data_IF_038366138387
#
_entry.id   IF_038366138387
#
_cell.length_a   1.000
_cell.length_b   1.000
_cell.length_c   1.000
_cell.angle_alpha   90.00
_cell.angle_beta   90.00
_cell.angle_gamma   90.00
#
_symmetry.space_group_name_H-M   'P 1'
#
loop_
_entity.id
_entity.type
_entity.pdbx_description
1 polymer ?
#
# COMPACT_ATOMS: atom_id res chain seq x y z
N UNK A 1 -6.35 -32.08 -3.87
CA UNK A 1 -6.86 -30.72 -4.40
C UNK A 1 -5.38 -29.68 -4.21
N UNK A 2 -5.22 -28.92 -4.32
CA UNK A 2 -3.69 -28.25 -4.64
C UNK A 2 -4.50 -26.68 -5.21
N UNK A 3 -4.18 -25.78 -4.71
CA UNK A 3 -3.95 -24.05 -4.54
C UNK A 3 -2.89 -23.89 -5.57
N UNK A 4 -3.21 -23.18 -6.54
CA UNK A 4 -2.06 -22.85 -7.40
C UNK A 4 -1.80 -21.82 -7.51
N UNK A 5 -0.53 -21.09 -7.11
CA UNK A 5 -0.49 -19.32 -6.75
C UNK A 5 0.41 -19.19 -8.03
N UNK A 6 1.05 -19.82 -8.49
CA UNK A 6 2.61 -19.53 -8.93
C UNK A 6 3.50 -19.28 -8.58
N UNK A 7 4.50 -18.54 -8.49
CA UNK A 7 5.64 -18.00 -7.22
C UNK A 7 5.09 -18.22 -6.44
N UNK A 8 4.10 -17.49 -5.83
CA UNK A 8 3.84 -16.95 -4.49
C UNK A 8 3.75 -18.54 -3.36
N UNK A 9 3.71 -19.64 -4.18
CA UNK A 9 3.25 -21.24 -3.09
C UNK A 9 4.26 -22.16 -4.04
N UNK A 10 5.34 -21.62 -5.04
CA UNK A 10 5.78 -22.38 -5.82
C UNK A 10 4.64 -23.35 -6.37
N UNK A 11 3.46 -23.13 -6.68
CA UNK A 11 2.87 -24.47 -7.70
C UNK A 11 3.07 -23.65 -9.12
N UNK A 12 3.50 -24.05 -9.95
CA UNK A 12 3.34 -23.21 -11.31
C UNK A 12 2.30 -24.17 -12.06
N UNK A 13 1.49 -23.56 -12.94
CA UNK A 13 0.69 -24.15 -14.17
C UNK A 13 2.11 -24.87 -14.94
N UNK A 14 2.83 -24.16 -15.44
CA UNK A 14 4.10 -25.60 -16.35
C UNK A 14 4.38 -26.33 -15.84
N UNK A 15 4.65 -26.55 -13.92
CA UNK A 15 5.33 -27.66 -14.17
C UNK A 15 3.83 -28.39 -14.00
N UNK A 16 2.52 -28.28 -13.49
CA UNK A 16 1.49 -29.29 -13.20
C UNK A 16 1.31 -29.96 -14.47
N UNK A 17 1.33 -28.88 -15.73
CA UNK A 17 1.02 -29.22 -17.11
C UNK A 17 2.24 -31.22 -17.26
N UNK A 18 3.48 -30.69 -16.78
CA UNK A 18 4.64 -31.63 -17.09
C UNK A 18 4.44 -33.23 -16.04
N UNK A 19 3.79 -32.45 -15.34
CA UNK A 19 2.81 -34.00 -14.11
C UNK A 19 1.40 -34.54 -14.42
N UNK A 20 1.30 -34.01 -15.14
CA UNK A 20 -0.52 -34.79 -15.36
C UNK A 20 -0.18 -35.13 -16.85
N UNK A 21 0.36 -34.34 -17.75
CA UNK A 21 0.13 -34.49 -19.50
C UNK A 21 0.34 -36.07 -20.12
N UNK A 22 0.89 -36.91 -19.25
CA UNK A 22 1.36 -38.36 -19.46
C UNK A 22 0.32 -39.01 -18.89
N UNK A 23 -0.27 -38.78 -18.32
CA UNK A 23 -1.54 -39.62 -17.17
C UNK A 23 -2.73 -39.54 -18.02
N UNK A 24 -2.80 -38.29 -18.64
CA UNK A 24 -4.07 -38.13 -19.20
C UNK A 24 -4.57 -38.80 -20.43
N UNK A 25 -5.91 -39.30 -20.36
CA UNK A 25 -6.15 -39.65 -22.02
C UNK A 25 -6.66 -38.45 -22.84
N UNK A 26 -6.77 -37.21 -22.75
CA UNK A 26 -7.02 -36.06 -23.46
C UNK A 26 -7.09 -35.17 -22.46
N UNK A 27 -6.98 -33.84 -23.27
CA UNK A 27 -7.19 -32.60 -22.91
C UNK A 27 -8.32 -32.05 -23.27
N UNK A 28 -9.22 -31.19 -22.40
CA UNK A 28 -10.14 -30.01 -22.83
C UNK A 28 -9.95 -29.27 -21.91
N UNK A 29 -9.84 -27.95 -22.90
CA UNK A 29 -9.06 -26.42 -22.38
C UNK A 29 -10.30 -25.69 -23.25
N UNK A 30 -11.15 -24.94 -22.10
CA UNK A 30 -12.01 -23.78 -22.15
C UNK A 30 -11.20 -22.30 -21.30
N UNK A 31 -10.24 -22.00 -22.48
CA UNK A 31 -10.00 -21.25 -21.82
C UNK A 31 -9.74 -19.56 -23.00
N UNK A 32 -10.21 -18.63 -22.42
CA UNK A 32 -10.86 -17.32 -23.25
C UNK A 32 -9.47 -16.78 -24.32
N UNK A 33 -8.50 -16.12 -23.42
CA UNK A 33 -7.31 -16.00 -24.04
C UNK A 33 -6.53 -16.92 -24.42
N UNK A 34 -5.84 -17.17 -25.75
CA UNK A 34 -4.36 -17.67 -25.82
C UNK A 34 -4.02 -16.79 -26.64
N UNK A 35 -2.13 -16.99 -26.41
CA UNK A 35 -1.25 -15.93 -26.62
C UNK A 35 -0.50 -16.80 -27.52
N UNK A 36 0.47 -16.38 -28.31
CA UNK A 36 1.47 -17.18 -29.27
C UNK A 36 2.61 -17.22 -28.45
N UNK A 37 2.62 -16.19 -27.18
CA UNK A 37 4.26 -16.36 -26.31
C UNK A 37 4.02 -18.21 -25.39
N UNK A 38 2.74 -18.56 -25.29
CA UNK A 38 2.79 -19.76 -24.45
C UNK A 38 2.46 -20.82 -25.40
N UNK A 39 2.85 -21.55 -26.11
CA UNK A 39 2.16 -22.83 -26.73
C UNK A 39 2.10 -24.39 -26.16
N UNK A 40 2.58 -24.08 -24.59
CA UNK A 40 3.31 -25.60 -24.07
C UNK A 40 2.55 -26.38 -23.89
N UNK A 41 1.06 -25.79 -23.97
CA UNK A 41 -0.05 -26.74 -23.89
C UNK A 41 -0.15 -27.58 -25.00
N UNK A 42 -0.55 -26.91 -25.55
CA UNK A 42 -0.75 -27.19 -27.53
C UNK A 42 0.69 -28.26 -27.54
N UNK A 43 1.89 -27.86 -27.64
CA UNK A 43 3.15 -28.61 -28.01
C UNK A 43 3.17 -29.87 -27.02
N UNK A 44 2.83 -29.93 -25.65
CA UNK A 44 2.51 -30.55 -24.86
C UNK A 44 1.87 -32.07 -25.39
N UNK A 45 0.26 -31.35 -25.83
CA UNK A 45 -0.45 -32.43 -26.33
C UNK A 45 -0.20 -32.91 -27.25
N UNK A 46 0.43 -32.40 -28.50
CA UNK A 46 1.56 -33.35 -29.41
C UNK A 46 2.53 -33.83 -29.28
N UNK A 47 2.84 -33.56 -28.73
CA UNK A 47 4.64 -34.66 -28.05
C UNK A 47 4.02 -35.51 -27.24
N UNK A 48 3.20 -35.84 -26.33
CA UNK A 48 2.59 -37.27 -25.99
C UNK A 48 1.43 -37.71 -27.21
N UNK A 49 1.15 -37.48 -28.01
CA UNK A 49 0.06 -37.49 -28.53
C UNK A 49 -1.01 -37.55 -28.03
N UNK A 50 -1.49 -36.63 -27.05
CA UNK A 50 -2.56 -36.48 -26.68
C UNK A 50 -4.06 -35.84 -27.48
N UNK A 51 -5.26 -36.57 -27.55
CA UNK A 51 -6.02 -35.61 -27.71
C UNK A 51 -6.58 -34.38 -27.24
N UNK A 52 -6.66 -33.20 -27.94
CA UNK A 52 -7.01 -31.63 -27.59
C UNK A 52 -8.34 -31.19 -27.97
N UNK A 53 -9.11 -30.98 -27.43
CA UNK A 53 -10.41 -29.96 -27.63
C UNK A 53 -10.00 -28.74 -27.02
N UNK A 54 -10.11 -27.48 -28.00
CA UNK A 54 -9.54 -26.01 -27.45
C UNK A 54 -10.88 -25.46 -27.48
N UNK A 55 -11.47 -24.31 -27.16
CA UNK A 55 -12.46 -23.64 -26.90
C UNK A 55 -11.70 -22.30 -26.38
N UNK A 56 -11.59 -21.50 -27.64
CA UNK A 56 -11.59 -20.23 -27.26
C UNK A 56 -12.51 -19.51 -27.43
N UNK A 57 -12.64 -18.02 -26.87
CA UNK A 57 -13.02 -16.73 -27.32
C UNK A 57 -13.14 -16.02 -28.63
N UNK A 58 -14.23 -15.84 -29.31
CA UNK A 58 -13.89 -15.33 -30.43
C UNK A 58 -14.99 -13.95 -30.76
N UNK A 59 -14.46 -12.86 -30.49
CA UNK A 59 -14.43 -11.42 -30.77
C UNK A 59 -13.93 -10.29 -31.28
N UNK A 60 -14.32 -8.88 -31.68
CA UNK A 60 -13.19 -7.98 -31.62
C UNK A 60 -11.79 -8.01 -31.24
N UNK A 61 -11.76 -8.66 -29.85
CA UNK A 61 -10.24 -8.72 -29.24
C UNK A 61 -9.23 -9.53 -29.58
N UNK A 62 -9.88 -10.07 -30.59
CA UNK A 62 -9.22 -11.19 -30.86
C UNK A 62 -8.14 -11.48 -29.69
N UNK A 63 -9.09 -12.80 -29.19
CA UNK A 63 -8.82 -13.55 -27.80
C UNK A 63 -8.09 -14.48 -28.27
N UNK A 64 -8.00 -15.10 -29.15
CA UNK A 64 -6.93 -16.22 -29.52
C UNK A 64 -5.86 -15.63 -30.35
N UNK A 65 -4.74 -15.75 -30.10
CA UNK A 65 -3.73 -15.39 -31.02
C UNK A 65 -4.01 -15.89 -32.73
N UNK A 66 -4.04 -15.36 -34.20
CA UNK A 66 -3.65 -16.05 -34.55
C UNK A 66 -2.47 -16.79 -35.19
N UNK A 67 -1.81 -16.97 -34.60
CA UNK A 67 -0.33 -17.96 -34.90
C UNK A 67 -1.09 -18.95 -33.63
N UNK A 68 -1.64 -19.25 -32.94
CA UNK A 68 -2.57 -20.27 -32.30
C UNK A 68 -3.36 -21.12 -32.84
N UNK A 69 -4.06 -20.59 -33.77
CA UNK A 69 -5.31 -20.81 -34.99
C UNK A 69 -4.81 -21.61 -36.18
N UNK A 70 -3.81 -20.95 -36.51
CA UNK A 70 -2.36 -21.40 -37.02
C UNK A 70 -2.37 -22.42 -37.04
N UNK A 71 -1.68 -22.66 -36.03
CA UNK A 71 -1.21 -23.96 -35.36
C UNK A 71 -2.03 -25.27 -35.49
N UNK A 72 -3.36 -25.06 -35.14
CA UNK A 72 -4.53 -26.05 -35.11
C UNK A 72 -4.71 -26.78 -37.09
N UNK A 73 -4.95 -25.29 -37.55
CA UNK A 73 -5.04 -25.64 -39.15
C UNK A 73 -4.17 -26.48 -39.53
N UNK A 74 -2.71 -26.05 -39.41
CA UNK A 74 -1.48 -26.60 -39.60
C UNK A 74 -1.18 -27.97 -39.26
N UNK A 75 -1.45 -28.27 -38.04
CA UNK A 75 -1.71 -29.59 -37.60
C UNK A 75 -2.59 -31.05 -38.29
N UNK A 76 -3.46 -30.34 -39.09
CA UNK A 76 -5.01 -31.44 -39.65
C UNK A 76 -5.01 -32.40 -38.95
N UNK A 77 -4.86 -32.44 -37.64
CA UNK A 77 -4.97 -33.59 -36.95
C UNK A 77 -6.34 -33.88 -36.60
N UNK A 78 -7.52 -35.10 -36.60
CA UNK A 78 -8.26 -35.52 -35.76
C UNK A 78 -8.25 -35.60 -34.37
N UNK A 79 -6.70 -35.76 -33.68
CA UNK A 79 -6.43 -35.29 -32.60
C UNK A 79 -6.54 -33.97 -31.94
N UNK A 80 -6.67 -32.76 -32.86
CA UNK A 80 -6.24 -31.42 -32.56
C UNK A 80 -7.49 -30.61 -32.75
N UNK A 81 -8.95 -30.68 -32.05
CA UNK A 81 -10.22 -29.89 -32.51
C UNK A 81 -9.64 -27.97 -31.68
N UNK A 82 -10.16 -27.65 -32.49
CA UNK A 82 -10.13 -25.97 -31.82
C UNK A 82 -11.68 -25.24 -32.38
N UNK A 83 -12.27 -25.11 -31.54
CA UNK A 83 -13.83 -24.33 -31.43
C UNK A 83 -13.58 -23.19 -30.98
N UNK A 84 -14.58 -22.23 -31.67
CA UNK A 84 -14.69 -20.56 -30.92
C UNK A 84 -16.06 -19.90 -30.46
N UNK A 85 -15.94 -19.60 -29.17
CA UNK A 85 -17.39 -19.34 -28.71
C UNK A 85 -17.45 -17.73 -28.93
N UNK A 86 -18.49 -17.29 -29.44
CA UNK A 86 -18.66 -16.00 -30.19
C UNK A 86 -18.78 -15.35 -28.41
N UNK A 87 -18.06 -14.05 -28.43
CA UNK A 87 -18.63 -13.15 -27.05
C UNK A 87 -18.26 -13.33 -25.61
N UNK A 88 -18.93 -14.71 -25.69
CA UNK A 88 -19.15 -14.57 -23.84
C UNK A 88 -18.28 -15.77 -23.09
N UNK A 89 -17.30 -16.34 -23.97
CA UNK A 89 -16.12 -17.39 -23.19
C UNK A 89 -15.45 -16.59 -22.33
N UNK A 90 -15.60 -16.69 -20.94
CA UNK A 90 -14.26 -16.07 -20.16
C UNK A 90 -13.74 -17.18 -18.89
N UNK A 91 -14.16 -18.35 -18.94
CA UNK A 91 -13.38 -19.45 -18.35
C UNK A 91 -11.90 -19.19 -18.67
N UNK A 92 -11.34 -20.15 -17.55
CA UNK A 92 -10.02 -20.73 -17.77
C UNK A 92 -9.99 -22.06 -17.22
N UNK A 93 -10.30 -23.20 -17.74
CA UNK A 93 -10.29 -24.55 -17.39
C UNK A 93 -9.41 -25.08 -18.19
N UNK A 94 -8.38 -26.13 -17.63
CA UNK A 94 -8.08 -27.21 -18.51
C UNK A 94 -8.10 -28.57 -17.54
N UNK A 95 -8.69 -29.53 -18.28
CA UNK A 95 -9.42 -30.57 -17.66
C UNK A 95 -8.51 -31.61 -18.69
N UNK A 96 -7.64 -32.26 -17.77
CA UNK A 96 -6.38 -33.41 -18.19
C UNK A 96 -6.94 -34.87 -17.76
N UNK A 97 -8.03 -35.17 -18.52
CA UNK A 97 -9.26 -36.14 -18.28
C UNK A 97 -8.31 -37.26 -17.52
N UNK A 98 -8.80 -37.93 -16.79
CA UNK A 98 -8.66 -39.27 -16.26
C UNK A 98 -7.25 -38.86 -15.19
N UNK A 99 -6.70 -37.79 -15.57
CA UNK A 99 -5.20 -36.96 -14.75
C UNK A 99 -6.03 -36.29 -13.35
N UNK A 100 -7.15 -34.72 -13.44
CA UNK A 100 -7.30 -33.90 -12.82
C UNK A 100 -7.66 -32.59 -13.51
N UNK A 101 -8.55 -31.68 -13.12
CA UNK A 101 -8.65 -30.19 -13.52
C UNK A 101 -8.33 -29.01 -12.58
N UNK A 102 -7.41 -28.34 -13.96
CA UNK A 102 -7.30 -26.94 -13.21
C UNK A 102 -8.43 -26.17 -13.79
N UNK A 103 -8.76 -25.04 -12.48
CA UNK A 103 -9.92 -24.19 -12.40
C UNK A 103 -9.24 -22.64 -11.60
N UNK A 104 -9.03 -21.95 -12.80
CA UNK A 104 -8.78 -20.74 -11.87
C UNK A 104 -8.86 -18.97 -12.68
N UNK A 105 -7.83 -18.50 -12.54
CA UNK A 105 -7.40 -17.27 -13.36
C UNK A 105 -6.21 -17.15 -14.35
N UNK A 106 -5.88 -18.06 -14.77
CA UNK A 106 -4.97 -18.00 -15.30
C UNK A 106 -5.58 -18.55 -17.37
N UNK A 107 -4.90 -17.73 -17.88
CA UNK A 107 -5.26 -17.68 -19.56
C UNK A 107 -3.98 -18.43 -19.96
N UNK A 108 -4.30 -18.55 -21.64
CA UNK A 108 -3.08 -19.20 -21.71
C UNK A 108 -1.95 -18.63 -22.04
N UNK A 109 -1.02 -17.36 -21.48
CA UNK A 109 -0.10 -16.63 -21.57
C UNK A 109 1.17 -16.92 -20.89
N UNK A 110 2.66 -16.41 -21.09
CA UNK A 110 3.66 -16.71 -20.62
C UNK A 110 3.45 -15.67 -19.00
N UNK A 111 3.09 -14.47 -19.41
CA UNK A 111 2.67 -13.64 -18.25
C UNK A 111 1.58 -14.10 -17.22
N UNK A 112 0.39 -14.90 -17.20
CA UNK A 112 -0.33 -15.70 -16.66
C UNK A 112 0.17 -16.77 -15.85
N UNK A 113 1.39 -17.50 -16.85
CA UNK A 113 1.48 -18.88 -15.83
C UNK A 113 3.08 -18.21 -14.78
N UNK A 114 3.51 -17.92 -15.48
CA UNK A 114 5.08 -17.58 -14.73
C UNK A 114 4.84 -16.12 -13.76
N UNK A 115 4.58 -15.26 -14.30
CA UNK A 115 4.54 -13.63 -13.88
C UNK A 115 3.90 -12.67 -13.20
N UNK A 116 2.17 -13.23 -13.38
CA UNK A 116 1.31 -12.35 -12.32
C UNK A 116 0.76 -13.03 -11.44
N UNK A 117 0.03 -12.43 -10.78
CA UNK A 117 -0.66 -13.07 -9.64
C UNK A 117 -1.96 -13.91 -9.86
N UNK A 118 -1.77 -15.00 -10.26
CA UNK A 118 -3.07 -15.59 -10.41
C UNK A 118 -3.14 -17.01 -9.48
N UNK A 119 -4.85 -16.89 -9.57
CA UNK A 119 -5.17 -17.80 -8.56
C UNK A 119 -6.19 -19.28 -9.01
N UNK A 120 -6.05 -20.33 -8.60
CA UNK A 120 -6.40 -21.21 -8.98
C UNK A 120 -6.50 -22.56 -8.43
N UNK A 121 -7.84 -23.83 -8.99
CA UNK A 121 -7.16 -24.58 -8.03
C UNK A 121 -6.99 -26.03 -9.13
N UNK A 122 -6.07 -26.58 -8.53
CA UNK A 122 -6.12 -28.37 -9.44
C UNK A 122 -7.04 -29.46 -8.59
N UNK A 123 -7.62 -30.01 -9.18
CA UNK A 123 -8.31 -31.00 -8.51
C UNK A 123 -7.63 -32.50 -9.45
N UNK A 124 -7.72 -33.03 -8.69
CA UNK A 124 -7.07 -34.67 -9.18
C UNK A 124 -8.13 -35.88 -9.57
N UNK A 125 -8.44 -36.30 -10.45
CA UNK A 125 -9.32 -37.12 -10.82
C UNK A 125 -10.03 -37.92 -10.09
N UNK A 126 -9.55 -38.45 -8.87
CA UNK A 126 -10.21 -39.05 -7.72
C UNK A 126 -11.15 -38.23 -7.30
N UNK A 127 -10.54 -36.98 -6.76
CA UNK A 127 -11.57 -36.16 -6.13
C UNK A 127 -12.28 -35.74 -6.94
N UNK A 128 -12.24 -35.08 -8.09
CA UNK A 128 -13.52 -34.51 -9.22
C UNK A 128 -14.29 -35.70 -9.22
N UNK A 129 -14.19 -37.62 -9.17
CA UNK A 129 -14.86 -38.44 -9.10
C UNK A 129 -15.84 -38.54 -8.03
N UNK A 130 -15.16 -38.32 -6.56
CA UNK A 130 -15.57 -38.32 -5.21
C UNK A 130 -16.75 -37.10 -5.04
N UNK A 131 -16.50 -36.18 -5.43
CA UNK A 131 -17.09 -35.41 -5.35
C UNK A 131 -18.63 -34.68 -6.50
N UNK A 132 -18.73 -35.61 -7.28
CA UNK A 132 -19.24 -35.61 -8.85
C UNK A 132 -19.02 -34.23 -9.72
N UNK A 133 -17.73 -33.55 -9.49
CA UNK A 133 -17.35 -32.41 -10.37
C UNK A 133 -16.87 -32.96 -11.72
N UNK A 134 -16.65 -34.02 -11.51
CA UNK A 134 -16.49 -34.80 -13.49
C UNK A 134 -17.83 -34.69 -13.88
N UNK A 135 -18.81 -34.67 -13.59
CA UNK A 135 -20.18 -34.73 -14.32
C UNK A 135 -20.62 -33.08 -14.63
N UNK A 136 -19.89 -32.33 -13.64
CA UNK A 136 -20.45 -30.77 -14.10
C UNK A 136 -19.32 -30.16 -14.94
N UNK A 137 -18.30 -30.64 -15.17
CA UNK A 137 -17.45 -30.86 -16.13
C UNK A 137 -17.57 -31.13 -17.68
N UNK A 138 -18.13 -32.31 -17.37
CA UNK A 138 -18.42 -32.81 -18.56
C UNK A 138 -20.04 -32.34 -18.70
N UNK A 139 -20.76 -31.59 -18.45
CA UNK A 139 -21.82 -30.58 -18.42
C UNK A 139 -21.47 -29.26 -19.18
N UNK A 140 -20.61 -29.13 -18.40
CA UNK A 140 -20.28 -27.72 -18.43
C UNK A 140 -19.37 -27.31 -20.07
N UNK A 141 -18.01 -28.43 -20.37
CA UNK A 141 -18.05 -28.43 -21.79
C UNK A 141 -18.48 -28.61 -22.89
N UNK A 142 -20.10 -29.91 -22.62
CA UNK A 142 -21.24 -29.83 -23.66
C UNK A 142 -22.12 -28.50 -24.02
N UNK A 143 -22.31 -27.52 -23.19
CA UNK A 143 -22.42 -26.70 -22.80
C UNK A 143 -22.08 -25.35 -24.05
N UNK A 144 -20.57 -25.63 -23.03
CA UNK A 144 -19.62 -24.73 -24.19
C UNK A 144 -19.39 -25.34 -25.29
N UNK A 145 -19.37 -26.37 -25.95
CA UNK A 145 -19.24 -26.95 -27.40
C UNK A 145 -20.80 -26.63 -27.89
N UNK A 146 -21.76 -26.41 -27.58
CA UNK A 146 -23.07 -26.44 -28.04
C UNK A 146 -23.21 -24.76 -28.64
N UNK A 147 -22.53 -23.94 -28.08
CA UNK A 147 -22.19 -22.42 -28.45
C UNK A 147 -21.08 -22.19 -29.30
N UNK A 148 -20.17 -23.08 -29.21
CA UNK A 148 -18.87 -23.01 -29.96
C UNK A 148 -19.40 -23.67 -31.71
N UNK A 149 -18.27 -22.81 -32.23
CA UNK A 149 -17.98 -23.00 -33.55
C UNK A 149 -16.36 -23.71 -33.50
N UNK A 150 -16.78 -24.63 -35.21
CA UNK A 150 -15.33 -25.08 -35.17
C UNK A 150 -14.66 -24.28 -36.22
N UNK A 151 -13.33 -24.18 -35.86
CA UNK A 151 -12.43 -23.41 -36.80
C UNK A 151 -12.06 -23.54 -38.00
N UNK A 152 -12.59 -23.02 -38.84
CA UNK A 152 -12.24 -22.63 -40.63
C UNK A 152 -11.29 -21.94 -40.79
N UNK A 153 -10.55 -21.92 -41.85
CA UNK A 153 -10.11 -21.07 -42.40
C UNK A 153 -10.18 -19.54 -42.71
N UNK A 154 -11.36 -19.47 -42.91
CA UNK A 154 -12.29 -17.94 -42.93
C UNK A 154 -12.12 -17.22 -41.76
N UNK A 155 -12.91 -18.12 -40.83
CA UNK A 155 -12.16 -17.28 -39.49
C UNK A 155 -10.97 -16.94 -39.08
N UNK A 156 -10.25 -18.24 -39.44
CA UNK A 156 -8.69 -17.52 -39.09
C UNK A 156 -8.38 -16.56 -39.84
N UNK A 157 -8.61 -16.80 -41.65
CA UNK A 157 -8.25 -15.34 -41.87
C UNK A 157 -8.53 -14.04 -41.49
N UNK A 158 -10.26 -13.73 -40.82
CA UNK A 158 -11.09 -13.01 -40.30
C UNK A 158 -10.09 -12.54 -39.23
N UNK A 159 -9.66 -13.09 -38.28
CA UNK A 159 -9.06 -12.79 -37.07
C UNK A 159 -7.65 -12.33 -37.34
N UNK A 160 -7.11 -13.24 -38.40
CA UNK A 160 -5.72 -12.05 -38.54
C UNK A 160 -6.21 -10.98 -39.43
N UNK A 161 -6.86 -10.67 -40.09
CA UNK A 161 -6.99 -9.04 -40.55
C UNK A 161 -7.28 -8.35 -39.09
N UNK A 162 -8.12 -8.82 -38.56
CA UNK A 162 -8.36 -8.12 -37.47
C UNK A 162 -7.24 -7.69 -36.53
N UNK A 163 -6.40 -8.38 -36.30
CA UNK A 163 -5.43 -8.70 -35.74
C UNK A 163 -4.03 -7.44 -35.96
N UNK A 164 -3.91 -7.45 -37.35
CA UNK A 164 -3.15 -6.58 -38.35
C UNK A 164 -3.64 -5.06 -37.70
N UNK A 165 -5.34 -5.07 -38.16
CA UNK A 165 -5.88 -3.72 -37.64
C UNK A 165 -5.94 -3.13 -36.12
N UNK A 166 -5.65 -4.05 -35.66
CA UNK A 166 -6.00 -3.71 -34.26
C UNK A 166 -3.84 -3.60 -33.66
N UNK A 167 -3.06 -3.98 -34.20
CA UNK A 167 -1.75 -3.64 -34.26
C UNK A 167 -1.47 -2.06 -34.61
N UNK A 168 -2.10 -1.59 -35.58
CA UNK A 168 -2.41 0.31 -35.91
C UNK A 168 -3.26 0.49 -34.53
N UNK A 169 -4.22 0.62 -34.32
CA UNK A 169 -4.56 0.86 -32.87
C UNK A 169 -3.79 1.31 -31.87
N UNK A 170 -3.30 0.07 -31.42
CA UNK A 170 -2.19 -0.27 -29.90
C UNK A 170 -0.85 0.86 -30.54
N UNK A 171 -0.47 1.58 -31.38
CA UNK A 171 0.59 2.61 -31.41
C UNK A 171 -0.43 3.79 -30.68
N UNK A 172 -1.68 4.27 -30.75
CA UNK A 172 -2.63 5.01 -30.33
C UNK A 172 -3.10 4.91 -28.49
N UNK A 173 -2.83 3.56 -28.24
CA UNK A 173 -2.58 3.17 -26.89
C UNK A 173 -1.42 3.27 -26.00
N UNK A 174 -0.72 2.96 -26.82
CA UNK A 174 0.57 3.22 -26.32
C UNK A 174 1.52 4.97 -25.93
N UNK A 175 1.09 5.48 -26.39
CA UNK A 175 0.85 6.79 -26.16
C UNK A 175 0.12 7.09 -24.95
N UNK A 176 -0.99 6.81 -24.80
CA UNK A 176 -1.95 7.11 -23.30
C UNK A 176 -1.01 5.85 -22.13
N UNK A 177 -0.90 4.92 -22.53
CA UNK A 177 0.35 4.28 -21.63
C UNK A 177 1.45 5.09 -21.59
N UNK A 178 2.22 5.10 -22.00
CA UNK A 178 3.40 6.28 -21.48
C UNK A 178 2.79 7.49 -20.77
N UNK A 179 1.83 8.04 -21.08
CA UNK A 179 1.24 9.47 -20.42
C UNK A 179 1.14 8.57 -18.82
N UNK A 180 -0.07 7.85 -18.53
CA UNK A 180 -0.09 7.17 -17.65
C UNK A 180 0.79 6.65 -16.69
N UNK A 181 1.78 6.31 -17.07
CA UNK A 181 3.70 5.94 -16.66
C UNK A 181 4.38 6.92 -16.16
N UNK A 182 3.96 7.97 -17.03
CA UNK A 182 4.78 9.22 -16.71
C UNK A 182 3.94 10.00 -15.49
N UNK A 183 2.98 9.96 -14.88
CA UNK A 183 1.90 10.83 -14.32
C UNK A 183 1.28 9.64 -12.97
N UNK A 184 2.03 8.22 -13.15
CA UNK A 184 1.20 7.48 -12.63
C UNK A 184 1.60 7.63 -10.76
N UNK A 185 0.68 7.70 -9.55
CA UNK A 185 0.81 7.87 -8.74
C UNK A 185 1.70 6.77 -7.83
N UNK A 186 1.51 5.44 -8.40
CA UNK A 186 1.89 4.08 -7.83
C UNK A 186 3.08 3.48 -8.37
N UNK A 187 3.89 3.41 -8.09
CA UNK A 187 5.35 3.13 -9.17
C UNK A 187 4.80 1.25 -9.52
N UNK A 188 5.42 1.06 -10.44
CA UNK A 188 5.04 0.43 -11.45
C UNK A 188 5.73 -0.98 -10.43
N UNK A 189 4.26 -2.38 -10.32
CA UNK A 189 4.72 -3.57 -9.75
C UNK A 189 5.58 -4.30 -10.37
N UNK A 190 6.74 -4.87 -9.96
CA UNK A 190 7.18 -5.93 -10.98
C UNK A 190 6.95 -7.26 -10.64
N UNK A 191 6.70 -8.00 -11.77
CA UNK A 191 6.14 -9.48 -12.36
C UNK A 191 6.59 -10.46 -10.85
N UNK A 192 6.23 -11.45 -10.31
CA UNK A 192 6.70 -12.13 -9.26
C UNK A 192 7.96 -13.21 -9.28
N UNK A 193 8.20 -12.90 -10.71
CA UNK A 193 9.94 -13.27 -11.04
C UNK A 193 10.59 -11.85 -11.33
N UNK A 194 11.32 -11.37 -10.76
CA UNK A 194 11.81 -10.00 -10.94
C UNK A 194 13.45 -9.73 -10.05
N UNK A 195 13.90 -9.19 -10.45
CA UNK A 195 15.47 -9.01 -9.73
C UNK A 195 15.31 -7.60 -9.49
N UNK A 196 15.26 -7.66 -8.27
CA UNK A 196 15.50 -5.88 -7.63
C UNK A 196 16.73 -5.81 -7.64
N UNK A 197 17.19 -4.43 -8.46
CA UNK A 197 18.52 -3.67 -8.67
C UNK A 197 18.54 -2.55 -7.90
N UNK A 198 17.20 -1.79 -7.22
CA UNK A 198 17.65 -1.03 -6.23
C UNK A 198 18.19 -1.13 -5.08
N UNK A 199 19.23 0.42 -5.01
CA UNK A 199 20.27 0.24 -4.05
C UNK A 199 19.57 0.11 -2.25
N UNK A 200 20.70 -0.16 -1.14
CA UNK A 200 19.65 -0.43 0.07
C UNK A 200 18.62 0.77 0.87
N UNK A 201 20.02 1.75 0.46
CA UNK A 201 18.95 3.52 0.80
C UNK A 201 17.84 4.20 0.66
N UNK A 202 17.71 3.74 -1.06
CA UNK A 202 16.46 3.94 -1.71
C UNK A 202 15.26 2.99 -1.73
N UNK A 203 15.31 1.44 -1.15
CA UNK A 203 14.63 0.97 -0.22
C UNK A 203 14.43 0.57 1.20
N UNK A 204 15.18 1.98 1.95
CA UNK A 204 14.81 2.84 3.33
C UNK A 204 14.02 3.68 3.24
N UNK A 205 14.08 4.10 2.11
CA UNK A 205 13.35 5.65 1.77
C UNK A 205 11.90 5.32 1.81
N UNK A 206 11.69 4.37 0.45
CA UNK A 206 10.75 3.75 -0.02
C UNK A 206 9.64 3.67 1.28
N UNK A 207 10.29 2.68 1.82
CA UNK A 207 9.73 1.98 2.88
C UNK A 207 9.33 3.07 4.10
N UNK A 208 10.31 4.09 4.26
CA UNK A 208 9.66 5.12 5.69
C UNK A 208 8.34 6.03 4.59
N UNK A 209 8.85 6.80 3.52
CA UNK A 209 7.67 7.67 2.83
C UNK A 209 6.44 6.43 2.60
N UNK A 210 6.24 4.92 2.23
CA UNK A 210 5.13 4.50 2.55
C UNK A 210 4.22 4.32 4.29
N UNK A 211 4.98 4.30 5.24
CA UNK A 211 4.57 4.44 6.66
C UNK A 211 4.15 5.70 6.79
N UNK A 212 5.26 6.57 6.67
CA UNK A 212 4.66 8.05 6.54
C UNK A 212 3.19 8.11 5.67
N UNK A 213 3.18 8.32 4.55
CA UNK A 213 2.12 8.10 4.17
C UNK A 213 0.83 7.97 4.26
N UNK A 214 0.70 6.73 5.08
CA UNK A 214 0.04 5.76 5.32
C UNK A 214 -0.52 6.02 6.69
N UNK A 215 0.45 6.92 7.86
CA UNK A 215 -0.12 7.00 8.97
C UNK A 215 -0.58 8.21 8.72
N UNK A 216 -0.40 9.22 8.20
CA UNK A 216 -0.72 10.49 8.03
C UNK A 216 -1.99 10.16 7.45
N UNK A 217 -2.47 9.54 6.17
CA UNK A 217 -3.80 9.32 5.75
C UNK A 217 -5.00 8.60 6.92
N UNK A 218 -4.65 8.24 7.98
CA UNK A 218 -5.05 7.40 8.93
C UNK A 218 -5.44 8.85 9.91
N UNK A 219 -4.48 9.45 10.23
CA UNK A 219 -4.43 10.60 11.07
C UNK A 219 -5.79 12.24 10.59
N UNK A 220 -5.08 11.86 8.71
CA UNK A 220 -6.51 12.70 8.60
C UNK A 220 -7.61 12.04 8.37
N UNK A 221 -8.07 10.98 8.08
CA UNK A 221 -9.28 10.14 8.25
C UNK A 221 -9.53 10.58 9.93
N UNK A 222 -9.20 10.21 10.90
CA UNK A 222 -8.93 10.74 12.67
C UNK A 222 -9.84 12.37 12.87
N UNK A 223 -8.37 13.08 12.21
CA UNK A 223 -8.94 14.75 12.12
C UNK A 223 -10.55 14.77 11.66
N UNK A 224 -10.95 14.65 10.75
CA UNK A 224 -12.12 14.63 10.15
C UNK A 224 -13.25 14.07 11.05
N UNK A 225 -13.32 12.85 11.81
CA UNK A 225 -13.85 12.35 12.18
C UNK A 225 -14.29 13.06 13.51
N UNK A 226 -12.84 13.46 14.36
CA UNK A 226 -13.19 14.14 15.79
C UNK A 226 -13.72 15.64 15.64
N UNK A 227 -13.45 15.94 14.45
CA UNK A 227 -13.99 17.44 14.53
C UNK A 227 -15.30 17.82 14.41
N UNK A 228 -16.02 16.57 13.83
CA UNK A 228 -17.24 16.20 13.06
C UNK A 228 -17.93 17.16 14.25
N UNK A 229 -19.41 17.84 14.02
CA UNK A 229 -20.13 18.07 15.49
C UNK A 229 -20.64 17.21 16.38
N UNK A 230 -20.97 15.80 15.53
CA UNK A 230 -21.21 15.10 17.06
C UNK A 230 -20.29 13.96 17.35
N UNK A 231 -19.08 14.45 17.30
CA UNK A 231 -17.73 13.94 17.90
C UNK A 231 -17.23 14.90 18.66
N UNK A 232 -16.86 16.34 18.62
CA UNK A 232 -16.37 17.26 18.93
C UNK A 232 -16.84 17.80 20.20
N UNK A 233 -16.13 17.90 21.29
CA UNK A 233 -16.55 18.01 22.49
C UNK A 233 -16.77 19.97 22.85
N UNK A 234 -17.82 20.26 23.98
CA UNK A 234 -18.53 21.23 23.43
C UNK A 234 -17.64 22.60 23.63
N UNK A 235 -16.35 22.37 24.69
CA UNK A 235 -15.60 23.09 24.76
C UNK A 235 -14.73 23.32 23.70
N UNK A 236 -14.83 22.70 22.38
CA UNK A 236 -13.69 23.10 21.39
C UNK A 236 -14.34 23.88 20.51
N UNK A 237 -13.58 25.37 19.73
CA UNK A 237 -14.33 25.79 18.86
C UNK A 237 -14.20 25.06 17.16
N UNK A 238 -15.55 25.71 16.68
CA UNK A 238 -15.56 25.29 15.35
C UNK A 238 -14.22 25.27 14.17
N UNK A 239 -13.73 27.05 14.37
CA UNK A 239 -12.56 27.26 14.25
C UNK A 239 -11.12 26.43 14.28
N UNK A 240 -11.48 25.12 15.29
CA UNK A 240 -9.84 25.03 15.26
C UNK A 240 -9.91 23.93 14.20
N UNK A 241 -8.36 24.14 13.69
CA UNK A 241 -8.01 23.33 13.00
C UNK A 241 -8.19 21.73 13.03
N UNK A 242 -8.71 20.84 12.10
CA UNK A 242 -8.55 19.40 12.23
C UNK A 242 -7.96 18.67 12.85
N UNK A 243 -6.41 19.21 12.24
CA UNK A 243 -5.41 18.24 12.84
C UNK A 243 -5.15 18.60 14.45
N UNK A 244 -5.27 19.27 14.45
CA UNK A 244 -5.06 20.36 15.98
C UNK A 244 -5.85 19.36 17.25
N UNK A 245 -7.29 19.21 16.83
CA UNK A 245 -7.93 18.04 17.43
C UNK A 245 -7.54 16.70 17.37
N UNK A 246 -7.47 15.88 15.97
CA UNK A 246 -6.36 14.78 16.24
C UNK A 246 -5.41 14.55 16.52
N UNK A 247 -4.59 15.54 16.89
CA UNK A 247 -3.38 15.45 17.86
C UNK A 247 -3.65 15.46 19.75
N UNK A 248 -4.61 16.49 19.47
CA UNK A 248 -4.91 16.26 21.16
C UNK A 248 -6.02 15.08 22.01
N UNK A 249 -6.95 14.50 20.58
CA UNK A 249 -7.93 13.51 20.95
C UNK A 249 -6.89 12.28 21.08
N UNK A 250 -5.61 12.16 20.22
CA UNK A 250 -4.91 11.06 19.90
C UNK A 250 -3.96 10.78 21.56
N UNK A 251 -3.78 12.21 21.82
CA UNK A 251 -2.58 12.66 23.05
C UNK A 251 -3.79 12.17 24.30
N UNK A 252 -5.08 12.93 24.72
CA UNK A 252 -5.66 12.69 25.75
C UNK A 252 -5.96 11.13 26.21
N UNK A 253 -6.69 10.49 24.78
CA UNK A 253 -6.89 9.15 24.50
C UNK A 253 -5.54 8.16 25.17
N UNK A 254 -4.55 8.54 24.62
CA UNK A 254 -3.47 7.92 25.10
C UNK A 254 -3.00 7.75 26.71
N UNK A 255 -3.28 9.08 27.47
CA UNK A 255 -2.63 9.47 28.22
C UNK A 255 -4.10 9.13 29.62
N UNK A 256 -4.96 9.26 29.15
CA UNK A 256 -6.36 8.90 30.08
C UNK A 256 -6.83 7.69 30.01
N UNK A 257 -6.78 6.80 28.57
CA UNK A 257 -7.59 5.43 28.35
C UNK A 257 -6.79 4.49 28.29
N UNK A 258 -4.97 4.64 27.68
CA UNK A 258 -4.58 3.74 27.46
C UNK A 258 -3.26 3.63 28.91
N UNK A 259 -2.90 4.93 28.95
CA UNK A 259 -1.66 4.78 29.60
C UNK A 259 -2.15 4.10 31.15
N UNK A 260 -1.19 3.75 31.88
CA UNK A 260 -1.52 2.73 33.36
C UNK A 260 -0.53 3.02 34.33
N UNK A 261 -0.55 3.98 34.88
CA UNK A 261 0.72 4.68 35.49
C UNK A 261 1.90 5.11 34.95
N UNK A 262 3.06 3.44 34.89
CA UNK A 262 4.54 3.83 34.30
C UNK A 262 3.97 2.61 33.51
N UNK A 263 3.03 2.50 32.96
CA UNK A 263 2.75 1.14 32.27
C UNK A 263 2.47 1.72 30.90
N UNK A 264 3.03 1.00 29.89
CA UNK A 264 2.68 1.77 28.71
C UNK A 264 2.04 0.83 27.50
N UNK A 265 0.30 0.07 27.57
CA UNK A 265 0.01 -1.21 27.49
C UNK A 265 -0.61 -0.84 25.92
N UNK A 266 0.11 0.02 24.96
CA UNK A 266 -0.93 0.35 23.88
C UNK A 266 -0.54 -1.25 22.88
N UNK A 267 0.18 -1.94 23.44
CA UNK A 267 0.40 -3.66 22.13
C UNK A 267 -0.73 -3.99 22.43
N UNK A 268 -1.33 -4.25 23.76
CA UNK A 268 -2.02 -4.76 24.46
C UNK A 268 -3.78 -4.23 23.62
N UNK A 269 -3.78 -2.99 23.78
CA UNK A 269 -4.95 -2.91 23.11
C UNK A 269 -5.11 -2.76 22.16
N UNK A 270 -3.40 -2.84 21.44
CA UNK A 270 -3.48 -3.16 19.38
C UNK A 270 -3.95 -4.42 19.41
N UNK A 271 -3.44 -5.53 20.14
CA UNK A 271 -4.33 -6.79 19.82
C UNK A 271 -5.46 -6.90 19.80
N UNK A 272 -5.98 -6.43 21.09
CA UNK A 272 -7.67 -6.08 21.29
C UNK A 272 -8.36 -6.06 20.33
N UNK A 273 -7.91 -3.91 19.77
CA UNK A 273 -8.71 -3.08 18.75
C UNK A 273 -8.36 -3.18 17.50
N UNK A 274 -7.34 -4.36 16.96
CA UNK A 274 -6.98 -4.49 15.69
C UNK A 274 -7.81 -5.63 15.22
N UNK A 275 -8.56 -6.04 15.34
CA UNK A 275 -9.95 -7.08 14.97
C UNK A 275 -10.82 -6.12 14.72
N UNK A 276 -11.17 -4.92 15.08
CA UNK A 276 -12.38 -4.07 14.54
C UNK A 276 -12.40 -3.00 15.51
N UNK A 277 -11.07 -1.82 14.57
CA UNK A 277 -10.47 -0.43 15.00
C UNK A 277 -11.56 0.14 14.48
N UNK A 278 -12.62 0.36 14.04
CA UNK A 278 -13.71 1.07 14.31
C UNK A 278 -14.47 1.17 15.07
N UNK A 279 -14.82 -0.20 15.74
CA UNK A 279 -15.45 -0.22 16.73
C UNK A 279 -14.84 0.52 18.10
N UNK A 280 -13.56 0.50 18.36
CA UNK A 280 -12.57 1.16 19.27
C UNK A 280 -12.69 2.34 18.56
N UNK A 281 -12.36 3.50 17.75
CA UNK A 281 -12.22 4.73 17.42
C UNK A 281 -13.71 5.06 17.74
N UNK A 282 -15.12 4.21 17.66
CA UNK A 282 -16.15 4.60 17.62
C UNK A 282 -16.35 5.46 19.87
N UNK A 283 -15.74 4.25 19.88
CA UNK A 283 -16.15 4.24 21.22
C UNK A 283 -14.84 5.40 22.24
N UNK A 284 -14.15 5.41 21.18
CA UNK A 284 -13.32 6.24 21.88
C UNK A 284 -13.64 8.26 21.59
N UNK A 285 -14.37 8.08 20.37
CA UNK A 285 -14.65 9.30 20.05
C UNK A 285 -16.07 10.00 20.81
N UNK A 286 -17.10 8.92 21.26
CA UNK A 286 -17.84 8.86 22.18
C UNK A 286 -17.32 9.56 23.74
N UNK A 287 -16.07 8.96 23.99
CA UNK A 287 -15.53 9.41 25.21
C UNK A 287 -14.98 10.81 25.15
N UNK A 288 -14.52 10.91 23.98
CA UNK A 288 -13.88 12.53 24.07
C UNK A 288 -14.59 13.41 23.88
N UNK A 289 -15.87 13.15 23.53
CA UNK A 289 -17.00 13.76 22.93
C UNK A 289 -17.72 14.12 24.30
N UNK A 290 -18.19 13.20 25.33
CA UNK A 290 -18.48 13.23 26.89
C UNK A 290 -17.49 14.40 27.57
N UNK A 291 -16.06 14.27 27.24
CA UNK A 291 -15.19 15.48 28.02
C UNK A 291 -15.03 15.04 29.48
N UNK A 292 -15.80 13.95 29.69
CA UNK A 292 -15.93 13.92 31.15
C UNK A 292 -13.96 13.68 31.83
N UNK A 293 -13.15 14.17 31.80
CA UNK A 293 -11.92 14.07 32.43
C UNK A 293 -11.04 15.82 32.35
N UNK A 294 -10.17 15.67 33.14
CA UNK A 294 -9.38 17.36 33.07
C UNK A 294 -8.18 17.00 31.35
N UNK A 295 -8.74 18.34 31.01
CA UNK A 295 -8.67 18.45 29.45
C UNK A 295 -8.08 19.89 29.70
N UNK A 296 -7.59 20.36 30.95
CA UNK A 296 -6.77 21.63 30.46
C UNK A 296 -5.37 21.39 30.13
N UNK A 297 -4.96 20.74 29.53
CA UNK A 297 -3.35 20.50 29.48
C UNK A 297 -4.01 21.09 27.66
N UNK A 298 -5.29 19.79 27.27
CA UNK A 298 -5.47 19.71 25.73
C UNK A 298 -6.35 21.28 25.33
N UNK A 299 -6.65 21.74 26.53
CA UNK A 299 -7.22 23.27 26.28
C UNK A 299 -6.37 24.60 25.74
N UNK A 300 -5.04 23.95 26.78
CA UNK A 300 -4.37 25.82 26.51
C UNK A 300 -3.48 24.97 25.53
N UNK A 301 -3.30 23.74 24.97
CA UNK A 301 -2.63 23.53 23.48
C UNK A 301 -2.72 23.95 22.31
N UNK A 302 -4.34 23.45 22.43
CA UNK A 302 -5.56 24.18 21.36
C UNK A 302 -5.95 25.29 21.48
N UNK A 303 -5.91 26.38 22.30
CA UNK A 303 -5.66 28.06 22.21
C UNK A 303 -4.47 28.70 22.45
N UNK A 304 -3.79 28.50 23.29
CA UNK A 304 -2.59 29.28 23.58
C UNK A 304 -1.42 28.40 22.47
N UNK A 305 -0.87 27.42 22.22
CA UNK A 305 0.30 26.86 22.12
C UNK A 305 0.25 26.56 20.30
N UNK A 306 -1.13 26.54 20.00
CA UNK A 306 -1.11 26.06 18.40
C UNK A 306 -1.32 27.19 17.78
N UNK A 307 -2.30 28.39 18.09
CA UNK A 307 -2.03 29.67 17.34
C UNK A 307 -1.01 30.11 17.15
N UNK A 308 0.20 30.36 18.76
CA UNK A 308 1.18 31.10 18.28
C UNK A 308 2.50 30.25 17.70
N UNK A 309 2.70 28.65 17.93
CA UNK A 309 3.28 28.17 16.76
C UNK A 309 3.01 28.23 15.20
N UNK A 310 1.77 28.22 15.05
CA UNK A 310 1.44 28.28 13.75
C UNK A 310 1.62 30.27 13.04
N UNK A 311 2.11 30.54 14.05
CA UNK A 311 2.16 31.91 13.75
C UNK A 311 3.70 32.46 13.72
N UNK A 312 4.38 31.52 14.61
CA UNK A 312 5.99 31.71 14.38
C UNK A 312 6.48 31.16 13.61
N UNK A 313 5.84 30.14 12.62
CA UNK A 313 6.39 28.92 11.83
C UNK A 313 5.54 29.31 10.51
N UNK A 314 5.25 30.44 10.26
CA UNK A 314 4.52 30.31 9.18
C UNK A 314 5.26 31.12 8.25
N UNK A 315 5.57 30.95 7.04
CA UNK A 315 6.21 30.83 5.54
C UNK A 315 6.92 31.81 5.88
N UNK A 316 6.22 33.28 6.11
CA UNK A 316 7.62 34.57 5.90
C UNK A 316 8.13 34.76 6.96
N UNK A 317 7.45 34.17 8.04
CA UNK A 317 8.23 34.69 9.77
C UNK A 317 9.37 33.81 9.96
N UNK A 318 9.42 32.08 9.42
CA UNK A 318 10.15 31.41 10.11
C UNK A 318 11.98 31.56 10.28
N UNK A 319 12.00 32.26 9.52
CA UNK A 319 13.40 32.56 9.19
C UNK A 319 13.92 33.41 9.58
N UNK A 320 12.99 34.64 10.24
CA UNK A 320 13.32 35.70 10.88
C UNK A 320 12.93 36.08 12.35
N UNK A 321 13.00 34.75 13.28
CA UNK A 321 12.46 34.49 14.47
C UNK A 321 14.19 35.04 15.11
N UNK A 322 13.59 35.72 16.05
CA UNK A 322 14.75 35.73 17.08
C UNK A 322 15.05 34.46 18.11
N UNK A 323 16.31 34.32 19.00
CA UNK A 323 16.41 33.46 19.72
C UNK A 323 15.00 33.14 20.90
N UNK A 324 14.86 34.34 21.15
CA UNK A 324 13.51 34.19 22.09
C UNK A 324 12.52 33.77 21.20
N UNK A 325 12.01 34.01 20.23
CA UNK A 325 11.02 33.29 19.64
C UNK A 325 11.19 31.88 19.12
N UNK A 326 12.28 31.64 18.73
CA UNK A 326 12.26 30.43 18.88
C UNK A 326 12.58 29.34 19.99
N UNK A 327 13.16 29.68 20.78
CA UNK A 327 12.70 29.31 22.27
C UNK A 327 11.37 29.19 22.79
N UNK A 328 10.32 30.09 22.37
CA UNK A 328 9.21 29.99 22.92
C UNK A 328 8.48 29.13 21.94
N UNK A 329 8.54 28.94 20.67
CA UNK A 329 8.57 27.97 19.32
C UNK A 329 8.57 26.46 20.03
N UNK A 330 10.06 26.21 20.28
CA UNK A 330 10.35 24.96 20.62
C UNK A 330 9.98 24.50 21.42
N UNK A 331 9.43 25.35 23.13
CA UNK A 331 9.41 25.20 24.48
C UNK A 331 7.53 25.12 23.91
N UNK A 332 6.81 24.56 23.33
CA UNK A 332 5.32 23.89 22.91
C UNK A 332 5.85 23.02 22.07
N UNK A 333 6.41 22.34 21.58
CA UNK A 333 6.62 21.16 20.61
C UNK A 333 6.65 19.91 21.87
N UNK A 334 5.90 19.06 21.98
CA UNK A 334 5.86 18.35 23.25
C UNK A 334 7.19 17.02 23.11
N UNK A 335 7.44 17.28 21.50
CA UNK A 335 8.86 16.04 20.96
C UNK A 335 10.26 16.52 22.03
N UNK A 336 10.79 18.03 21.38
CA UNK A 336 11.33 19.20 22.01
C UNK A 336 11.33 18.57 23.40
N UNK A 337 10.28 19.08 24.05
CA UNK A 337 10.02 18.73 25.76
C UNK A 337 10.42 17.96 26.54
N UNK A 338 9.77 16.46 25.75
CA UNK A 338 10.03 15.31 26.64
C UNK A 338 11.83 15.30 26.36
N UNK A 339 12.42 15.71 25.39
CA UNK A 339 13.70 15.50 25.01
C UNK A 339 14.75 16.11 26.00
N UNK A 340 14.28 17.90 26.09
CA UNK A 340 15.14 18.60 26.58
C UNK A 340 15.07 17.96 28.29
N UNK A 341 13.99 17.64 28.48
CA UNK A 341 14.33 17.14 30.68
C UNK A 341 14.58 15.79 30.60
N UNK A 342 14.97 15.12 29.76
CA UNK A 342 16.03 14.27 30.00
C UNK A 342 17.42 14.71 29.53
N UNK A 343 18.00 15.80 29.12
CA UNK A 343 19.41 16.05 28.84
C UNK A 343 19.98 16.26 29.83
N UNK A 344 21.46 15.67 30.21
CA UNK A 344 22.16 16.07 30.94
C UNK A 344 22.18 17.60 31.45
N UNK A 345 22.33 17.81 32.95
CA UNK A 345 22.35 19.55 33.48
C UNK A 345 23.66 19.88 32.84
N UNK A 346 24.59 19.05 33.33
CA UNK A 346 26.33 19.69 32.39
C UNK A 346 25.83 19.99 30.80
N UNK A 347 25.59 18.96 30.45
CA UNK A 347 25.34 19.62 28.29
C UNK A 347 24.37 20.44 28.59
N UNK A 348 23.29 20.97 28.82
CA UNK A 348 22.77 22.17 28.92
C UNK A 348 23.34 23.36 29.89
N UNK A 349 24.96 23.41 30.68
CA UNK A 349 25.47 24.07 31.29
C UNK A 349 24.31 24.77 32.30
N UNK A 350 24.14 23.61 32.91
CA UNK A 350 23.21 24.05 34.27
C UNK A 350 24.37 23.15 35.68
N UNK A 351 23.69 23.75 36.94
CA UNK A 351 24.04 23.09 38.02
C UNK A 351 23.97 21.77 37.85
N UNK A 352 24.69 21.27 38.53
CA UNK A 352 24.79 19.30 38.81
C UNK A 352 23.78 19.34 40.14
N UNK A 353 22.34 19.87 39.88
CA UNK A 353 21.25 19.82 41.03
C UNK A 353 19.88 19.63 40.11
N UNK A 354 18.96 19.13 41.09
CA UNK A 354 17.41 18.87 40.20
C UNK A 354 17.00 20.29 39.67
N UNK A 355 16.84 20.58 38.54
CA UNK A 355 16.19 21.57 37.67
C UNK A 355 14.82 21.60 37.41
N UNK A 356 13.91 22.53 37.41
CA UNK A 356 12.80 22.49 36.94
C UNK A 356 12.93 21.96 35.62
N UNK A 357 11.37 21.80 35.01
CA UNK A 357 11.96 21.00 33.74
C UNK A 357 11.50 22.14 32.44
N UNK A 358 11.01 23.31 32.56
CA UNK A 358 10.87 24.67 32.06
C UNK A 358 12.48 25.32 32.07
N UNK A 359 12.94 25.24 33.17
CA UNK A 359 14.31 25.72 33.11
C UNK A 359 15.11 24.98 32.18
N UNK A 360 15.10 23.93 32.27
CA UNK A 360 15.45 22.83 31.17
C UNK A 360 15.25 23.32 29.76
N UNK A 361 13.89 22.73 29.45
CA UNK A 361 13.59 23.50 27.67
C UNK A 361 13.90 24.90 27.52
N UNK A 362 13.82 26.03 28.15
CA UNK A 362 14.82 26.65 27.66
C UNK A 362 15.76 27.01 27.35
N UNK A 363 16.88 26.18 28.44
CA UNK A 363 18.38 26.01 27.97
C UNK A 363 18.65 25.18 26.77
N UNK A 364 17.71 24.25 26.75
CA UNK A 364 18.03 23.48 25.45
C UNK A 364 17.62 24.01 24.39
N UNK A 365 16.70 25.33 24.40
CA UNK A 365 16.11 25.79 23.19
C UNK A 365 17.51 27.07 23.16
N UNK A 366 18.07 27.59 23.85
CA UNK A 366 19.05 28.47 23.58
C UNK A 366 20.34 27.57 22.81
N UNK A 367 20.46 26.22 23.35
CA UNK A 367 21.56 25.19 23.26
C UNK A 367 21.04 25.01 21.71
N UNK A 368 19.86 24.51 21.28
CA UNK A 368 19.88 24.06 19.84
C UNK A 368 19.77 25.04 18.78
N UNK A 369 19.18 26.67 19.43
CA UNK A 369 19.79 27.48 18.26
C UNK A 369 20.68 27.85 17.99
N UNK A 370 21.80 27.63 18.94
CA UNK A 370 23.43 27.52 18.56
C UNK A 370 24.11 26.53 17.41
N UNK A 371 23.02 25.76 17.43
CA UNK A 371 23.69 24.27 16.37
C UNK A 371 23.35 24.27 14.96
N UNK A 372 24.36 23.81 14.31
CA UNK A 372 24.43 24.02 12.97
C UNK A 372 25.01 22.41 12.59
N UNK A 373 23.99 22.34 11.07
CA UNK A 373 24.02 20.82 10.62
C UNK A 373 25.55 20.75 10.36
N UNK A 374 26.02 19.66 9.62
CA UNK A 374 27.61 19.43 8.94
C UNK A 374 28.18 20.46 8.05
N UNK A 375 27.03 21.16 7.00
CA UNK A 375 27.50 22.04 5.91
C UNK A 375 27.33 23.04 6.92
N UNK A 376 26.52 24.02 7.82
CA UNK A 376 26.47 24.74 8.14
C UNK A 376 25.14 25.34 8.42
N UNK A 377 24.07 25.02 8.19
CA UNK A 377 22.63 24.92 8.20
C UNK A 377 22.34 25.50 9.76
N UNK A 378 21.55 26.70 10.21
CA UNK A 378 21.00 26.71 11.11
C UNK A 378 19.49 26.04 11.14
N UNK A 379 19.38 26.08 12.38
CA UNK A 379 17.76 25.35 12.93
C UNK A 379 16.69 26.10 11.87
N UNK A 380 16.72 27.71 11.99
CA UNK A 380 15.67 28.00 11.38
C UNK A 380 15.64 27.82 9.59
N UNK A 381 16.64 27.42 8.80
CA UNK A 381 16.63 26.63 7.48
C UNK A 381 16.50 25.66 7.72
N UNK A 382 16.22 24.39 8.44
CA UNK A 382 16.20 23.25 8.89
C UNK A 382 14.39 23.14 8.80
N UNK A 383 14.12 24.00 9.68
CA UNK A 383 12.30 24.31 9.96
C UNK A 383 11.61 24.55 8.83
N UNK A 384 12.55 25.75 7.77
CA UNK A 384 11.61 26.24 6.94
C UNK A 384 12.15 25.33 5.88
N UNK A 385 12.93 24.39 5.72
CA UNK A 385 13.40 23.37 4.79
C UNK A 385 11.97 22.36 5.34
N UNK A 386 12.02 21.80 6.35
CA UNK A 386 11.03 20.59 6.49
C UNK A 386 9.92 21.33 6.08
N UNK A 387 8.81 22.42 6.43
CA UNK A 387 7.77 23.01 6.66
C UNK A 387 7.31 23.21 5.00
N UNK A 388 8.61 24.01 4.58
CA UNK A 388 8.10 25.01 3.42
C UNK A 388 8.63 24.74 1.96
N UNK A 389 10.05 23.48 2.15
CA UNK A 389 10.65 23.57 1.26
C UNK A 389 9.98 22.64 -0.20
N UNK A 390 10.60 22.46 -1.27
CA UNK A 390 10.16 21.98 -2.42
C UNK A 390 10.06 20.33 -2.24
N UNK A 391 9.34 19.09 -2.90
CA UNK A 391 9.27 18.08 -2.76
C UNK A 391 8.63 17.52 -1.54
N UNK A 392 7.93 16.27 -1.34
CA UNK A 392 7.28 15.53 -0.51
C UNK A 392 7.89 16.01 0.98
N UNK A 393 6.19 16.52 1.69
CA UNK A 393 7.26 16.24 3.24
C UNK A 393 7.71 14.70 3.44
N UNK A 394 7.09 13.83 3.87
CA UNK A 394 8.24 12.45 4.03
C UNK A 394 9.84 12.68 3.27
N UNK A 395 9.98 13.11 1.90
CA UNK A 395 11.10 13.24 2.03
C UNK A 395 12.34 14.19 2.48
N UNK A 396 11.66 15.34 2.86
CA UNK A 396 12.00 16.47 3.50
C UNK A 396 12.25 16.07 5.00
N UNK A 397 11.13 15.51 5.67
CA UNK A 397 11.69 14.94 6.75
C UNK A 397 13.16 13.96 6.85
N UNK A 398 12.49 12.76 5.59
CA UNK A 398 14.05 11.58 5.42
C UNK A 398 15.25 12.39 5.74
N UNK A 399 15.21 13.49 5.17
CA UNK A 399 16.94 14.18 4.57
C UNK A 399 17.25 15.23 5.95
N UNK A 400 16.37 15.47 6.61
CA UNK A 400 16.46 16.47 7.86
C UNK A 400 16.83 15.58 8.71
N UNK A 401 16.63 14.14 9.14
CA UNK A 401 17.77 13.44 9.99
C UNK A 401 18.64 12.59 9.68
N UNK A 402 18.91 12.42 8.87
CA UNK A 402 20.16 11.29 7.78
C UNK A 402 21.08 12.13 7.00
N UNK A 403 20.80 13.76 6.46
CA UNK A 403 21.84 14.09 4.96
C UNK A 403 23.02 15.19 6.18
N UNK A 404 24.22 15.14 5.62
CA UNK A 404 25.02 15.85 6.65
C UNK A 404 24.71 17.39 6.00
N UNK A 405 23.63 17.97 4.97
CA UNK A 405 22.83 18.86 4.72
C UNK A 405 22.08 19.58 5.79
N UNK A 406 21.19 18.72 6.47
CA UNK A 406 20.12 19.11 7.55
C UNK A 406 19.98 18.96 8.31
N UNK A 407 20.51 17.26 8.48
CA UNK A 407 21.05 17.15 10.59
C UNK A 407 21.78 17.90 11.25
N UNK A 408 20.64 18.20 12.27
CA UNK A 408 21.19 19.02 13.65
C UNK A 408 21.19 17.93 14.56
N UNK A 409 22.18 17.38 15.35
CA UNK A 409 21.81 17.39 16.64
C UNK A 409 20.46 17.33 17.75
N UNK A 410 19.67 16.09 17.98
CA UNK A 410 19.31 16.23 18.79
C UNK A 410 17.93 16.51 18.68
N UNK A 411 17.69 16.92 17.01
CA UNK A 411 16.17 17.42 16.39
C UNK A 411 16.00 15.48 15.75
N UNK A 412 14.89 14.93 16.24
CA UNK A 412 14.38 13.77 15.65
C UNK A 412 13.48 14.52 14.90
N UNK A 413 12.82 13.02 14.30
CA UNK A 413 11.83 12.82 13.31
C UNK A 413 10.36 12.83 14.18
N UNK A 414 10.28 12.96 15.30
CA UNK A 414 9.16 12.91 15.95
C UNK A 414 9.01 14.84 16.04
N UNK A 415 10.24 15.38 16.67
CA UNK A 415 9.64 16.77 16.92
C UNK A 415 10.25 17.40 15.76
N UNK A 416 10.61 17.03 14.28
CA UNK A 416 10.11 17.26 13.12
C UNK A 416 8.46 17.22 12.43
N UNK A 417 8.10 16.18 12.58
CA UNK A 417 7.01 15.56 12.37
C UNK A 417 5.63 16.68 13.40
N UNK A 418 6.05 17.24 14.55
CA UNK A 418 5.19 18.10 15.59
C UNK A 418 5.15 19.08 14.92
N UNK A 419 6.56 19.83 14.32
CA UNK A 419 6.79 21.34 13.42
C UNK A 419 5.93 20.87 12.55
N UNK A 420 5.97 20.47 11.42
CA UNK A 420 5.20 20.22 10.70
C UNK A 420 3.70 20.49 10.61
N UNK A 421 2.97 19.57 11.62
CA UNK A 421 1.51 19.51 11.62
C UNK A 421 1.41 20.81 12.46
N UNK A 422 1.90 21.15 13.45
CA UNK A 422 1.76 22.66 14.25
C UNK A 422 2.06 24.02 13.23
N UNK A 423 2.62 23.87 12.26
CA UNK A 423 2.82 24.65 11.18
C UNK A 423 1.87 25.02 9.95
N UNK A 424 1.15 23.32 9.54
CA UNK A 424 0.17 23.38 8.50
C UNK A 424 -0.73 22.44 9.35
N UNK A 425 -1.81 22.76 10.58
CA UNK A 425 -2.77 21.81 10.60
C UNK A 425 -3.38 21.41 10.11
N UNK A 426 -4.60 22.22 9.35
CA UNK A 426 -5.25 21.75 8.44
C UNK A 426 -4.83 21.12 7.32
N UNK A 427 -3.68 20.75 6.70
CA UNK A 427 -3.16 19.77 6.08
C UNK A 427 -2.43 18.32 6.74
N UNK A 428 -1.43 18.73 7.80
CA UNK A 428 -0.73 17.49 8.23
C UNK A 428 -1.26 18.00 9.96
N UNK A 429 -1.94 16.66 10.87
CA UNK A 429 -1.54 16.29 12.10
C UNK A 429 -0.76 16.25 12.76
N UNK A 430 -0.29 16.91 13.66
CA UNK A 430 1.03 16.40 14.44
C UNK A 430 0.92 15.58 15.11
N UNK A 431 2.59 14.97 14.14
CA UNK A 431 2.81 13.51 14.50
C UNK A 431 3.84 13.46 15.26
N UNK A 432 4.04 12.78 16.31
CA UNK A 432 5.01 12.59 17.59
C UNK A 432 4.90 10.85 18.13
N UNK A 433 5.70 10.46 18.55
CA UNK A 433 5.39 9.02 19.61
C UNK A 433 4.59 8.84 20.03
N UNK A 434 3.55 10.02 20.54
CA UNK A 434 2.10 9.65 21.92
C UNK A 434 0.92 9.50 20.70
N UNK A 435 1.00 10.76 19.79
CA UNK A 435 0.02 10.12 18.71
C UNK A 435 0.22 9.23 17.99
N UNK A 436 1.59 8.22 17.40
CA UNK A 436 1.54 7.17 16.83
C UNK A 436 1.34 5.85 17.92
N UNK A 437 1.55 6.37 19.58
CA UNK A 437 1.23 5.05 20.84
C UNK A 437 -0.72 5.11 20.73
N UNK A 438 -1.12 6.46 20.61
CA UNK A 438 -2.96 6.43 20.93
C UNK A 438 -3.21 5.12 19.32
N UNK A 439 -2.60 6.15 18.13
CA UNK A 439 -3.21 5.13 16.95
C UNK A 439 -2.66 3.57 17.09
N UNK A 440 -1.70 3.31 17.67
CA UNK A 440 -1.66 1.45 17.97
C UNK A 440 -2.59 1.57 18.40
N UNK A 441 -2.93 1.74 19.77
CA UNK A 441 -3.89 1.39 20.48
C UNK A 441 -5.40 1.53 20.25
N UNK A 442 -5.45 2.27 18.86
CA UNK A 442 -6.74 2.12 18.26
C UNK A 442 -6.82 0.97 17.04
N UNK A 443 -6.01 0.08 17.17
CA UNK A 443 -5.99 -0.99 16.62
C UNK A 443 -5.46 -0.70 15.01
N UNK A 444 -4.78 0.39 14.91
CA UNK A 444 -3.92 0.66 13.35
C UNK A 444 -2.91 0.14 13.74
N UNK A 445 -2.08 -0.36 12.51
CA UNK A 445 -0.63 -0.98 12.37
C UNK A 445 0.04 0.19 12.22
N UNK A 446 0.28 0.74 12.80
CA UNK A 446 1.40 1.96 12.73
C UNK A 446 2.46 1.86 13.38
N UNK A 447 3.46 2.26 12.87
CA UNK A 447 4.83 2.24 13.94
C UNK A 447 5.12 3.10 14.42
N UNK A 448 5.93 3.04 15.68
CA UNK A 448 6.20 3.65 16.83
C UNK A 448 7.85 4.05 16.32
N UNK A 449 8.28 5.11 16.84
CA UNK A 449 9.45 5.85 17.00
C UNK A 449 10.16 5.66 15.60
N UNK A 450 9.77 5.66 14.36
CA UNK A 450 10.41 5.95 12.99
C UNK A 450 11.52 6.89 13.24
#
# INVERSE_FOLDING_TARGET
MRFIAGPLNKQLLQNLLGEVIESCTRVRAAVAYASRDNMKLFEACAQHLKPLEFFGRYDHTVAVDPAVLKWFLDKASPNYDCKLVPDILHAKIIWWVDAGAYIGSANLSDRAWISNIEAGTFLPHDELVETGMERELQRFFEEVDDRARPLTKEIYQEQLRLADRRSELSKREYGLEQQFDKDRLLPKNHGLVFVDTKRSSEKRFQKFEQDWNDTLQVMRSIASRVSAPGAKPGWIDASVAPGVQADQFLHAYYYKQVKDGNRHPYEEFFDRNSKNPELALRDALEWWHDADFDHSFEERTIYEWSPRLRELLARDRILKLTEQEFVDAVSRVHAIRDHAIKQENEHLGLPDRPQAGDDKVEKFGEWLWRQRSREGRTVLELLNYVVWGNGSVSARLWNAIRSDDWAIPHIGLSSLGEIVGWARPDEFPPRNMRTSKGLRALGYNVRIGV
#
